data_IF_646809277889
#
_entry.id   IF_646809277889
#
_cell.length_a   1.000
_cell.length_b   1.000
_cell.length_c   1.000
_cell.angle_alpha   90.00
_cell.angle_beta   90.00
_cell.angle_gamma   90.00
#
_symmetry.space_group_name_H-M   'P 1'
#
loop_
_entity.id
_entity.type
_entity.pdbx_description
1 polymer ?
#
# COMPACT_ATOMS: atom_id res chain seq x y z
N UNK A 1 -22.00 5.51 10.07
CA UNK A 1 -21.89 4.90 8.63
C UNK A 1 -20.91 5.95 8.29
N UNK A 2 -19.84 5.21 8.07
CA UNK A 2 -18.76 5.76 7.18
C UNK A 2 -19.19 5.39 5.19
N UNK A 3 -19.26 6.75 5.08
CA UNK A 3 -19.48 7.21 3.38
C UNK A 3 -18.96 6.58 1.99
N UNK A 4 -19.53 5.09 1.66
CA UNK A 4 -18.87 4.63 0.85
C UNK A 4 -17.66 5.54 -0.54
N UNK A 5 -16.39 5.34 -0.35
CA UNK A 5 -15.84 5.94 -1.52
C UNK A 5 -16.39 5.64 -2.44
N UNK A 6 -16.11 6.95 -3.65
CA UNK A 6 -16.41 6.62 -4.94
C UNK A 6 -16.16 6.52 -5.70
N UNK A 7 -15.62 5.41 -6.78
CA UNK A 7 -15.19 4.53 -7.49
C UNK A 7 -14.08 6.13 -8.24
N UNK A 8 -12.52 6.00 -7.82
CA UNK A 8 -11.55 6.58 -8.63
C UNK A 8 -12.23 7.27 -10.08
N UNK A 9 -11.76 8.48 -10.47
CA UNK A 9 -11.79 9.09 -11.53
C UNK A 9 -10.95 10.19 -11.85
N UNK A 10 -9.91 9.82 -12.60
CA UNK A 10 -8.54 10.79 -12.58
C UNK A 10 -9.27 12.22 -13.42
N UNK A 11 -9.32 13.43 -12.96
CA UNK A 11 -9.34 14.51 -13.81
C UNK A 11 -8.17 15.15 -13.96
N UNK A 12 -7.39 15.22 -13.07
CA UNK A 12 -6.01 16.17 -13.06
C UNK A 12 -4.69 14.68 -13.27
N UNK A 13 -3.73 15.03 -13.70
CA UNK A 13 -2.48 14.50 -12.76
C UNK A 13 -2.21 14.66 -11.56
N UNK A 14 -2.64 15.08 -10.84
CA UNK A 14 -2.10 15.09 -9.43
C UNK A 14 -3.41 14.21 -8.57
N UNK A 15 -3.81 14.20 -9.00
CA UNK A 15 -5.23 13.29 -8.79
C UNK A 15 -4.54 12.19 -9.28
N UNK A 16 -4.42 11.08 -7.41
CA UNK A 16 -3.52 10.10 -6.97
C UNK A 16 -4.99 8.85 -6.66
N UNK A 17 -4.43 7.64 -7.47
CA UNK A 17 -5.03 6.15 -6.92
C UNK A 17 -4.87 6.07 -5.54
N UNK A 18 -5.54 5.61 -4.88
CA UNK A 18 -4.87 5.39 -3.29
C UNK A 18 -5.28 4.37 -3.05
N UNK A 19 -3.77 3.51 -2.93
CA UNK A 19 -4.08 1.79 -2.91
C UNK A 19 -3.56 1.21 -1.68
N UNK A 20 -4.79 0.19 -1.29
CA UNK A 20 -4.24 -0.79 -0.31
C UNK A 20 -3.30 -1.60 -0.45
N UNK A 21 -2.05 -1.43 0.27
CA UNK A 21 -0.79 -3.04 -0.22
C UNK A 21 -0.78 -4.00 0.45
N UNK A 22 -0.70 -4.95 0.00
CA UNK A 22 -0.32 -6.63 0.69
C UNK A 22 0.85 -7.09 0.85
N UNK A 23 1.66 -7.22 1.69
CA UNK A 23 2.70 -7.06 1.70
C UNK A 23 3.29 -8.12 2.59
N UNK A 24 4.32 -9.10 2.15
CA UNK A 24 4.73 -10.31 2.72
C UNK A 24 6.85 -9.96 3.01
N UNK A 25 7.38 -10.88 3.66
CA UNK A 25 8.65 -11.31 3.57
C UNK A 25 9.07 -11.32 2.33
N UNK A 26 10.00 -10.12 2.00
CA UNK A 26 10.99 -9.80 0.59
C UNK A 26 10.46 -9.19 -0.07
N UNK A 27 9.18 -8.19 0.17
CA UNK A 27 7.95 -7.99 -0.84
C UNK A 27 9.12 -6.31 -1.69
N UNK A 28 9.20 -5.95 -3.02
CA UNK A 28 9.63 -5.11 -3.71
C UNK A 28 9.08 -3.98 -3.44
N UNK A 29 7.85 -3.80 -2.72
CA UNK A 29 7.13 -2.91 -1.90
C UNK A 29 7.83 -2.13 -0.98
N UNK A 30 8.69 -2.94 0.05
CA UNK A 30 8.93 -1.91 0.86
C UNK A 30 10.41 -1.35 0.32
N UNK A 31 11.31 -1.51 -0.69
CA UNK A 31 12.26 -0.98 -1.03
C UNK A 31 12.14 -0.14 -2.29
N UNK A 32 11.48 -0.96 -3.21
CA UNK A 32 11.44 -0.30 -4.67
C UNK A 32 9.90 0.56 -4.92
N UNK A 33 8.51 0.03 -4.74
CA UNK A 33 7.72 0.25 -5.24
C UNK A 33 7.13 0.92 -4.28
N UNK A 34 7.40 0.68 -3.27
CA UNK A 34 6.67 1.82 -1.70
C UNK A 34 7.51 3.19 -1.72
N UNK A 35 8.50 3.33 -2.50
CA UNK A 35 9.50 4.37 -2.65
C UNK A 35 9.16 5.36 -3.45
N UNK A 36 8.72 4.86 -4.62
CA UNK A 36 7.85 5.69 -6.42
C UNK A 36 6.54 5.93 -5.71
N UNK A 37 6.03 5.35 -5.31
CA UNK A 37 4.55 5.66 -4.52
C UNK A 37 4.65 6.68 -3.29
N UNK A 38 5.37 6.47 -2.58
CA UNK A 38 5.18 7.53 -1.35
C UNK A 38 6.32 7.76 -1.08
N UNK A 39 7.38 8.78 -1.83
CA UNK A 39 8.59 8.94 -1.30
C UNK A 39 9.12 9.70 -0.62
N UNK A 40 10.55 9.26 0.32
CA UNK A 40 10.88 9.45 1.55
C UNK A 40 11.38 11.21 1.05
N UNK A 41 11.85 11.38 2.07
CA UNK A 41 12.63 13.07 1.95
C UNK A 41 13.80 13.14 0.90
N UNK A 42 13.57 14.16 -0.16
CA UNK A 42 14.62 14.04 -1.21
C UNK A 42 14.46 13.42 -2.57
N UNK A 43 13.20 12.45 -2.73
CA UNK A 43 13.15 11.39 -3.67
C UNK A 43 11.28 12.56 -4.15
N UNK A 44 11.66 11.85 -5.50
CA UNK A 44 9.81 12.37 -5.87
C UNK A 44 9.17 11.30 -6.28
N UNK A 45 7.89 11.62 -6.58
CA UNK A 45 7.03 10.14 -6.69
C UNK A 45 6.89 10.11 -8.36
N UNK A 46 7.06 8.90 -8.82
CA UNK A 46 7.18 8.84 -10.38
C UNK A 46 6.14 8.09 -10.36
N UNK A 47 5.15 8.00 -9.72
CA UNK A 47 3.75 7.11 -10.13
C UNK A 47 2.69 7.43 -9.86
N UNK A 48 1.65 7.60 -10.33
CA UNK A 48 0.34 8.15 -9.58
C UNK A 48 -0.67 7.34 -9.06
N UNK A 49 0.13 7.06 -8.10
CA UNK A 49 -0.88 6.28 -7.25
C UNK A 49 0.17 6.60 -5.15
N UNK A 50 -0.65 6.24 -4.53
CA UNK A 50 -0.40 7.04 -3.14
C UNK A 50 -0.91 5.47 -2.06
N UNK A 51 0.61 5.12 -1.64
CA UNK A 51 -0.55 4.14 -0.36
C UNK A 51 -0.90 4.34 0.85
N UNK A 52 -2.25 3.85 1.01
CA UNK A 52 -2.71 5.06 2.52
C UNK A 52 -3.35 3.71 3.42
N UNK A 53 -3.21 2.12 3.08
CA UNK A 53 -3.67 1.30 3.78
C UNK A 53 -2.74 0.31 3.85
N UNK A 54 -2.27 -0.90 4.56
CA UNK A 54 -1.13 -2.01 4.63
C UNK A 54 -1.97 -2.89 5.36
N UNK A 55 -2.02 -4.05 4.74
CA UNK A 55 -2.10 -5.07 5.31
C UNK A 55 -1.03 -6.85 5.06
N UNK A 56 -0.64 -7.28 6.66
CA UNK A 56 0.28 -8.38 6.22
C UNK A 56 0.02 -9.87 7.00
N UNK A 57 -0.15 -10.77 6.32
CA UNK A 57 -0.38 -11.98 7.37
C UNK A 57 0.48 -12.25 8.60
N UNK A 58 1.87 -11.46 8.30
CA UNK A 58 2.57 -11.55 9.17
C UNK A 58 2.31 -10.11 10.22
N UNK A 59 1.84 -9.67 11.13
CA UNK A 59 1.83 -8.10 11.51
C UNK A 59 2.79 -6.72 11.33
N UNK A 60 3.85 -7.43 11.72
CA UNK A 60 5.42 -7.26 12.26
C UNK A 60 5.66 -6.42 10.92
N UNK A 61 5.25 -7.25 9.89
CA UNK A 61 5.34 -6.48 8.27
C UNK A 61 4.94 -5.46 7.77
N UNK A 62 3.63 -5.64 8.16
CA UNK A 62 2.53 -4.24 8.18
C UNK A 62 2.98 -3.30 9.06
N UNK A 63 3.62 -3.59 10.02
CA UNK A 63 4.07 -1.78 11.33
C UNK A 63 5.34 -1.65 10.76
N UNK A 64 6.42 -2.35 10.35
CA UNK A 64 7.67 -1.85 9.78
C UNK A 64 6.93 -1.13 8.60
N UNK A 65 6.19 -1.79 7.45
CA UNK A 65 6.19 -0.75 6.20
C UNK A 65 5.45 0.39 6.95
N UNK A 66 4.43 0.45 7.54
CA UNK A 66 3.77 2.13 7.62
C UNK A 66 4.67 2.76 8.76
N UNK A 67 6.04 2.15 9.27
CA UNK A 67 6.44 3.40 9.98
C UNK A 67 7.58 3.47 8.90
N UNK A 68 8.08 2.65 7.88
CA UNK A 68 8.86 3.68 6.85
C UNK A 68 8.04 4.50 6.17
N UNK A 69 7.10 3.90 5.57
CA UNK A 69 6.14 5.19 5.06
C UNK A 69 4.68 5.72 5.55
N UNK A 70 5.18 7.00 5.58
CA UNK A 70 4.28 7.75 6.39
C UNK A 70 2.90 7.81 5.93
N UNK A 71 1.99 8.17 6.73
CA UNK A 71 0.64 8.30 6.59
C UNK A 71 0.15 6.90 5.83
N UNK A 72 0.52 5.92 5.69
CA UNK A 72 0.02 4.46 5.53
C UNK A 72 -0.22 3.86 6.85
N UNK A 73 -1.59 3.53 6.74
CA UNK A 73 -2.16 2.79 8.07
C UNK A 73 -2.10 1.17 8.10
N UNK A 74 -2.07 0.74 9.19
CA UNK A 74 -2.37 -0.91 9.38
C UNK A 74 -3.61 -1.00 9.14
N UNK A 75 -4.07 -2.03 8.95
CA UNK A 75 -5.24 -2.87 8.85
C UNK A 75 -5.00 -4.15 9.81
N UNK A 76 -6.19 -5.15 10.28
CA UNK A 76 -6.02 -6.04 10.95
C UNK A 76 -7.06 -7.06 9.91
N UNK A 77 -7.39 -6.84 9.10
CA UNK A 77 -8.08 -7.36 7.99
C UNK A 77 -8.22 -6.68 6.73
N UNK A 78 -7.87 -7.50 5.47
CA UNK A 78 -7.69 -7.31 4.17
C UNK A 78 -8.99 -6.11 3.84
N UNK A 79 -9.88 -6.90 4.80
CA UNK A 79 -11.22 -6.73 4.30
C UNK A 79 -11.87 -5.22 4.65
N UNK A 80 -11.03 -4.73 5.45
CA UNK A 80 -10.77 -3.46 6.10
C UNK A 80 -10.65 -2.09 5.33
N UNK A 81 -9.93 -2.61 3.93
CA UNK A 81 -9.57 -1.49 2.87
C UNK A 81 -11.14 -1.18 2.04
N UNK A 82 -11.43 -2.27 1.85
CA UNK A 82 -12.87 -2.11 1.12
C UNK A 82 -13.74 -1.17 1.53
N UNK A 83 -13.96 -0.14 0.13
CA UNK A 83 -14.74 1.08 0.25
C UNK A 83 -14.19 2.13 0.91
N UNK A 84 -12.57 1.83 1.15
CA UNK A 84 -11.55 2.98 1.89
C UNK A 84 -10.41 3.61 0.27
N UNK A 85 -10.51 2.31 0.30
CA UNK A 85 -9.12 2.49 -1.36
C UNK A 85 -9.64 2.15 -2.59
N UNK A 86 -8.91 2.42 -3.62
CA UNK A 86 -9.49 2.73 -4.86
C UNK A 86 -8.78 1.09 -5.71
N UNK A 87 -7.63 0.59 -5.00
CA UNK A 87 -7.19 -0.81 -5.36
C UNK A 87 -6.42 -1.27 -4.51
N UNK A 88 -6.08 -2.45 -4.79
CA UNK A 88 -5.25 -2.89 -4.10
C UNK A 88 -4.05 -3.53 -5.00
N UNK A 89 -2.62 -3.01 -4.40
CA UNK A 89 -1.46 -3.80 -4.48
C UNK A 89 -0.91 -4.89 -4.04
N UNK A 90 -1.00 -5.89 -4.81
CA UNK A 90 -0.47 -7.31 -3.58
C UNK A 90 0.72 -7.61 -4.34
N UNK A 91 1.77 -7.58 -3.61
CA UNK A 91 2.77 -8.35 -3.08
C UNK A 91 3.38 -8.76 -2.14
N UNK A 92 2.44 -9.54 -1.62
CA UNK A 92 2.63 -10.56 -0.73
C UNK A 92 2.39 -12.66 -1.47
N UNK A 93 3.57 -12.55 -2.12
CA UNK A 93 3.35 -13.79 -2.84
C UNK A 93 4.94 -13.91 -2.39
N UNK A 94 5.18 -15.37 -1.52
CA UNK A 94 6.03 -15.96 -1.84
C UNK A 94 6.27 -16.91 -3.28
N UNK A 95 6.34 -16.32 -4.44
CA UNK A 95 7.01 -16.85 -5.78
C UNK A 95 7.67 -18.13 -5.64
N UNK A 96 7.97 -18.76 -4.92
CA UNK A 96 8.92 -19.69 -4.22
C UNK A 96 8.76 -19.71 -3.13
N UNK A 97 8.44 -21.03 -2.15
CA UNK A 97 8.54 -21.82 -1.19
C UNK A 97 10.71 -21.27 -0.88
N UNK A 98 10.57 -20.43 -0.58
CA UNK A 98 12.28 -20.56 0.11
C UNK A 98 12.16 -20.07 1.46
N UNK A 99 11.17 -19.95 2.41
CA UNK A 99 11.15 -20.15 3.84
C UNK A 99 11.50 -21.74 4.15
N UNK A 100 12.04 -22.20 5.37
CA UNK A 100 12.19 -23.36 5.82
C UNK A 100 10.89 -23.42 6.45
#
# INVERSE_FOLDING_TARGET
MEAKKKCFVRRSPNDLVEVGVIVGPGCHSYGIWGEIMNPTPGHIRTTGMIMTHVWSLKPEMAWRFAEKFQGVKVVEDPRDMVGKVDGVFVDDVNAVSIYP
#
